data_IF_359428134223
#
_entry.id   IF_359428134223
#
_cell.length_a   1.000
_cell.length_b   1.000
_cell.length_c   1.000
_cell.angle_alpha   90.00
_cell.angle_beta   90.00
_cell.angle_gamma   90.00
#
_symmetry.space_group_name_H-M   'P 1'
#
loop_
_entity.id
_entity.type
_entity.pdbx_description
1 polymer ?
#
# COMPACT_ATOMS: atom_id res chain seq x y z
N UNK A 1 -38.34 -29.65 15.20
CA UNK A 1 -37.56 -29.08 16.48
C UNK A 1 -36.54 -28.04 16.12
N UNK A 2 -36.65 -26.31 15.74
CA UNK A 2 -35.64 -25.82 15.19
C UNK A 2 -34.04 -25.97 15.26
N UNK A 3 -32.83 -25.75 14.37
CA UNK A 3 -33.09 -24.00 13.59
C UNK A 3 -32.97 -23.95 12.69
N UNK A 4 -33.48 -22.49 11.96
CA UNK A 4 -33.16 -21.55 10.89
C UNK A 4 -31.85 -20.94 11.37
N UNK A 5 -30.97 -20.99 10.41
CA UNK A 5 -29.65 -19.65 10.19
C UNK A 5 -30.69 -18.06 9.29
N UNK A 6 -30.70 -17.25 10.58
CA UNK A 6 -31.07 -15.92 9.99
C UNK A 6 -29.18 -15.17 10.16
N UNK A 7 -29.24 -14.95 8.49
CA UNK A 7 -27.84 -13.98 8.35
C UNK A 7 -28.90 -12.52 8.93
N UNK A 8 -27.90 -12.40 9.91
CA UNK A 8 -27.93 -10.85 9.78
C UNK A 8 -27.03 -9.82 9.39
N UNK A 9 -27.48 -9.54 8.72
CA UNK A 9 -26.95 -8.49 7.69
C UNK A 9 -26.39 -7.20 8.53
N UNK A 10 -25.61 -6.40 9.37
CA UNK A 10 -25.43 -5.34 9.46
C UNK A 10 -25.15 -4.59 8.26
N UNK A 11 -25.83 -3.90 7.99
CA UNK A 11 -25.69 -2.52 7.37
C UNK A 11 -25.29 -1.25 8.10
N UNK A 12 -23.82 -0.88 8.31
CA UNK A 12 -23.49 0.01 8.32
C UNK A 12 -23.93 1.40 8.42
N UNK A 13 -24.83 2.40 8.05
CA UNK A 13 -25.54 3.34 7.67
C UNK A 13 -24.27 4.73 7.84
N UNK A 14 -23.70 5.16 7.26
CA UNK A 14 -22.62 6.46 6.78
C UNK A 14 -23.61 7.38 7.26
N UNK A 15 -23.99 7.60 8.63
CA UNK A 15 -24.87 9.26 8.71
C UNK A 15 -23.36 10.42 7.99
N UNK A 16 -24.56 10.91 7.25
CA UNK A 16 -24.08 12.21 6.52
C UNK A 16 -24.07 13.40 7.70
N UNK A 17 -23.26 13.84 8.45
CA UNK A 17 -23.25 14.96 9.19
C UNK A 17 -22.28 16.19 8.08
N UNK A 18 -22.83 17.30 7.70
CA UNK A 18 -22.35 18.31 6.87
C UNK A 18 -21.23 19.54 8.20
N UNK A 19 -20.46 19.64 7.90
CA UNK A 19 -19.92 20.38 7.91
C UNK A 19 -18.53 21.32 6.89
N UNK A 20 -19.31 22.42 6.78
CA UNK A 20 -18.37 23.71 5.75
C UNK A 20 -17.69 24.73 6.77
N UNK A 21 -16.40 25.15 7.11
CA UNK A 21 -15.72 25.75 6.36
C UNK A 21 -14.45 25.08 5.84
N UNK A 22 -14.33 23.39 5.67
CA UNK A 22 -12.70 22.88 5.56
C UNK A 22 -12.20 22.68 3.91
N UNK A 23 -13.36 23.39 3.10
CA UNK A 23 -13.61 22.67 1.71
C UNK A 23 -12.09 22.58 1.08
N UNK A 24 -11.55 23.71 0.87
CA UNK A 24 -10.15 24.26 0.34
C UNK A 24 -9.36 23.50 0.78
N UNK A 25 -8.91 23.05 2.36
CA UNK A 25 -8.21 22.42 2.85
C UNK A 25 -8.28 20.75 2.67
N UNK A 26 -9.33 20.48 2.70
CA UNK A 26 -9.65 18.66 2.55
C UNK A 26 -9.14 18.67 0.73
N UNK A 27 -9.51 19.72 -0.36
CA UNK A 27 -8.95 19.33 -1.52
C UNK A 27 -7.36 18.98 -1.79
N UNK A 28 -6.50 20.19 -0.65
CA UNK A 28 -5.43 20.24 -1.08
C UNK A 28 -4.85 19.09 -0.09
N UNK A 29 -5.57 18.37 0.96
CA UNK A 29 -5.12 17.68 1.53
C UNK A 29 -4.86 16.16 1.19
N UNK A 30 -6.22 16.11 -0.17
CA UNK A 30 -6.38 15.13 -0.83
C UNK A 30 -5.44 14.79 -2.13
N UNK A 31 -4.45 15.88 -2.37
CA UNK A 31 -4.01 15.99 -3.33
C UNK A 31 -2.28 15.48 -2.26
N UNK A 32 -1.81 15.85 -1.85
CA UNK A 32 -0.69 15.38 -0.37
C UNK A 32 -1.39 14.20 -0.36
N UNK A 33 -2.47 13.28 -0.01
CA UNK A 33 -2.58 12.46 0.69
C UNK A 33 -2.16 11.30 -0.60
N UNK A 34 -2.66 11.67 -1.79
CA UNK A 34 -2.35 10.69 -3.09
C UNK A 34 -1.14 10.65 -3.73
N UNK A 35 -0.36 11.57 -3.48
CA UNK A 35 1.00 11.59 -3.71
C UNK A 35 2.07 11.08 -2.61
N UNK A 36 2.49 9.70 -3.55
CA UNK A 36 3.48 9.22 -2.58
C UNK A 36 5.01 9.91 -1.98
N UNK A 37 5.43 10.40 -2.71
CA UNK A 37 6.46 11.41 -2.66
C UNK A 37 6.35 12.94 -2.26
N UNK A 38 5.01 12.95 -1.47
CA UNK A 38 4.42 14.44 -0.57
C UNK A 38 5.33 15.08 0.28
N UNK A 39 5.77 16.29 -0.09
CA UNK A 39 6.65 17.17 0.96
C UNK A 39 5.97 17.51 2.23
N UNK A 40 5.55 15.95 2.63
CA UNK A 40 4.81 15.83 3.58
C UNK A 40 5.03 15.18 4.67
N UNK A 41 5.10 15.12 5.66
CA UNK A 41 5.71 13.89 7.11
C UNK A 41 4.09 13.33 7.07
N UNK A 42 3.98 12.13 7.17
CA UNK A 42 2.44 10.90 7.03
C UNK A 42 2.79 9.74 7.64
N UNK A 43 2.07 8.79 7.99
CA UNK A 43 2.08 7.70 9.07
C UNK A 43 1.01 7.23 8.72
N UNK A 44 0.97 6.23 7.41
CA UNK A 44 0.00 5.41 6.94
C UNK A 44 -0.29 3.68 7.74
N UNK A 45 -1.09 3.78 8.46
CA UNK A 45 -1.60 1.98 8.85
C UNK A 45 -2.43 1.51 7.45
N UNK A 46 -1.80 0.52 7.25
CA UNK A 46 -2.67 -0.28 6.14
C UNK A 46 -3.08 -1.33 6.49
N UNK A 47 -4.02 -2.11 6.63
CA UNK A 47 -4.52 -3.74 6.66
C UNK A 47 -4.53 -3.76 5.45
N UNK A 48 -4.16 -5.53 4.94
CA UNK A 48 -4.55 -6.22 4.08
C UNK A 48 -4.96 -7.77 4.54
N UNK A 49 -6.02 -7.77 4.11
CA UNK A 49 -6.95 -9.15 4.82
C UNK A 49 -6.64 -9.92 3.11
N UNK A 50 -6.01 -10.44 3.14
CA UNK A 50 -5.62 -11.76 1.51
C UNK A 50 -6.52 -12.98 2.19
N UNK A 51 -7.71 -13.35 1.44
CA UNK A 51 -8.41 -14.48 1.92
C UNK A 51 -8.16 -15.63 0.29
N UNK A 52 -8.21 -16.83 1.05
CA UNK A 52 -7.73 -17.78 0.18
C UNK A 52 -6.28 -18.11 -0.04
N UNK A 53 -5.86 -17.94 1.03
CA UNK A 53 -4.38 -17.88 1.09
C UNK A 53 -3.68 -19.55 1.58
N UNK A 54 -2.57 -20.27 0.21
CA UNK A 54 -2.28 -21.27 0.67
C UNK A 54 -2.96 -22.57 0.51
N UNK A 55 -2.75 -23.91 0.24
CA UNK A 55 -3.54 -25.11 0.12
C UNK A 55 -4.84 -25.30 0.52
N UNK A 56 -5.00 -24.26 2.01
CA UNK A 56 -5.91 -24.46 2.82
C UNK A 56 -6.79 -23.40 3.54
N UNK A 57 -6.84 -22.32 2.05
CA UNK A 57 -7.41 -21.49 1.98
C UNK A 57 -7.78 -20.59 3.03
N UNK A 58 -6.67 -20.51 3.53
CA UNK A 58 -7.18 -19.73 4.86
C UNK A 58 -6.85 -18.23 4.50
N UNK A 59 -7.13 -17.37 6.20
CA UNK A 59 -6.51 -15.92 5.92
C UNK A 59 -5.70 -15.45 6.01
N UNK A 60 -5.18 -14.76 5.77
CA UNK A 60 -3.94 -13.99 5.99
C UNK A 60 -4.47 -13.05 6.40
N UNK A 61 -3.56 -11.66 7.16
CA UNK A 61 -3.34 -10.23 7.35
C UNK A 61 -2.69 -9.86 7.13
N UNK A 62 -2.09 -8.71 7.15
CA UNK A 62 -0.43 -7.83 6.46
C UNK A 62 -1.10 -6.30 7.02
N UNK A 63 -0.88 -5.84 8.45
CA UNK A 63 -0.46 -4.89 8.50
C UNK A 63 1.18 -3.79 8.46
N UNK A 64 0.83 -2.85 7.42
CA UNK A 64 1.57 -2.23 6.83
C UNK A 64 1.95 -1.19 7.62
N UNK A 65 2.79 -0.44 8.46
CA UNK A 65 3.09 0.57 9.36
C UNK A 65 4.30 1.12 8.59
N UNK A 66 3.69 2.40 7.55
CA UNK A 66 4.64 3.33 6.74
C UNK A 66 4.95 4.43 6.66
N UNK A 67 6.12 5.16 8.07
CA UNK A 67 6.21 6.19 7.43
C UNK A 67 7.16 7.12 6.55
N UNK A 68 6.48 8.14 6.52
CA UNK A 68 7.25 8.83 5.09
C UNK A 68 7.43 10.15 5.86
N UNK A 69 9.17 10.16 5.52
CA UNK A 69 9.39 11.54 5.85
C UNK A 69 10.07 12.51 4.57
N UNK A 70 10.07 13.76 4.47
CA UNK A 70 10.56 14.44 3.35
C UNK A 70 11.66 14.78 4.18
N UNK A 71 13.05 15.49 3.33
CA UNK A 71 14.18 15.54 3.82
C UNK A 71 14.40 16.82 2.86
N UNK A 72 14.52 18.23 3.20
CA UNK A 72 15.24 19.24 2.28
C UNK A 72 16.48 18.76 2.33
N UNK A 73 16.63 18.54 0.95
CA UNK A 73 18.38 18.21 0.35
C UNK A 73 19.06 19.56 0.06
N UNK A 74 18.17 20.15 -1.07
CA UNK A 74 18.86 21.47 -1.36
C UNK A 74 17.48 22.62 -1.38
N UNK A 75 17.70 23.60 -1.71
CA UNK A 75 16.59 24.77 -2.32
C UNK A 75 16.09 23.78 -3.01
N UNK A 76 16.01 23.09 -4.16
CA UNK A 76 15.11 22.71 -5.22
C UNK A 76 14.70 21.75 -5.12
N UNK A 77 15.62 20.64 -3.98
CA UNK A 77 15.38 19.18 -4.41
C UNK A 77 14.91 19.02 -2.88
N UNK A 78 13.99 17.40 -2.24
CA UNK A 78 13.44 17.28 -1.43
C UNK A 78 14.17 15.63 -1.71
N UNK A 79 14.76 15.10 -0.35
CA UNK A 79 15.17 13.58 -0.51
C UNK A 79 13.76 12.73 0.58
N UNK A 80 12.95 12.03 -0.17
CA UNK A 80 11.61 11.85 0.56
C UNK A 80 12.21 9.89 1.25
N UNK A 81 12.02 9.81 2.39
CA UNK A 81 12.34 8.45 2.51
C UNK A 81 10.68 7.75 2.83
N UNK A 82 10.82 6.83 2.85
CA UNK A 82 9.77 5.70 3.10
C UNK A 82 10.14 4.70 3.69
N UNK A 83 9.73 4.16 4.83
CA UNK A 83 10.08 2.69 5.17
C UNK A 83 8.46 2.18 5.39
N UNK A 84 8.59 0.71 5.54
CA UNK A 84 7.73 -0.20 4.75
C UNK A 84 7.78 -1.37 6.44
N UNK A 85 6.91 -1.57 7.21
CA UNK A 85 7.45 -2.21 7.98
C UNK A 85 5.60 -3.38 8.35
N UNK A 86 6.39 -4.17 7.65
CA UNK A 86 5.16 -5.40 7.43
C UNK A 86 4.95 -6.53 9.15
N UNK A 87 3.59 -6.11 9.59
CA UNK A 87 3.12 -7.18 10.84
C UNK A 87 2.41 -8.22 10.21
N UNK A 88 2.89 -9.60 10.29
CA UNK A 88 1.87 -10.85 9.24
C UNK A 88 1.68 -11.50 10.38
N UNK A 89 0.25 -11.73 10.18
CA UNK A 89 -0.35 -13.13 10.63
C UNK A 89 -0.28 -14.00 9.57
N UNK A 90 0.23 -15.19 9.80
CA UNK A 90 0.70 -15.86 8.45
C UNK A 90 0.03 -17.60 8.41
N UNK A 91 -1.06 -17.58 7.86
CA UNK A 91 -2.04 -19.18 8.37
C UNK A 91 -0.81 -19.76 7.98
N UNK A 92 -1.25 -21.13 8.35
CA UNK A 92 -0.53 -22.44 8.66
C UNK A 92 -1.07 -22.82 7.04
N UNK A 93 0.11 -23.56 6.18
CA UNK A 93 0.12 -24.09 5.05
C UNK A 93 -0.23 -25.54 4.57
N UNK A 94 0.55 -26.45 6.07
CA UNK A 94 -0.23 -27.99 5.87
C UNK A 94 -0.94 -27.69 7.30
N UNK A 95 -1.65 -29.31 7.36
CA UNK A 95 -2.32 -29.40 8.73
C UNK A 95 -1.61 -29.53 10.00
N UNK A 96 0.03 -29.67 10.39
CA UNK A 96 0.78 -30.04 10.98
C UNK A 96 1.87 -28.27 11.47
N UNK A 97 0.82 -27.41 10.86
CA UNK A 97 2.25 -26.07 11.05
C UNK A 97 0.42 -25.34 11.72
N UNK A 98 1.43 -24.40 12.86
CA UNK A 98 0.29 -23.48 13.23
C UNK A 98 0.18 -22.31 12.48
N UNK A 99 -0.23 -21.61 13.07
CA UNK A 99 -0.05 -19.76 12.46
C UNK A 99 0.96 -19.38 12.78
N UNK A 100 1.95 -18.34 12.20
CA UNK A 100 3.25 -17.74 12.69
C UNK A 100 2.56 -16.29 12.51
N UNK A 101 3.22 -15.61 13.50
CA UNK A 101 3.00 -14.15 13.67
C UNK A 101 4.28 -13.00 13.74
N UNK A 102 4.59 -12.82 13.35
CA UNK A 102 5.82 -11.64 13.34
C UNK A 102 5.83 -10.46 12.94
N UNK A 103 7.39 -9.95 12.35
CA UNK A 103 7.68 -9.20 11.37
C UNK A 103 8.13 -9.83 10.40
N UNK A 104 7.45 -9.01 8.86
CA UNK A 104 8.13 -9.92 7.65
C UNK A 104 9.25 -9.25 7.36
N UNK A 105 9.70 -8.84 5.76
CA UNK A 105 11.02 -7.88 5.79
C UNK A 105 10.92 -6.44 5.53
N UNK A 106 11.58 -5.95 6.32
CA UNK A 106 11.51 -3.91 6.29
C UNK A 106 11.68 -3.80 4.50
N UNK A 107 11.37 -3.11 4.25
CA UNK A 107 11.80 -1.97 2.76
C UNK A 107 12.07 -0.75 3.08
N UNK A 108 13.06 -0.33 2.96
CA UNK A 108 13.41 1.11 2.83
C UNK A 108 13.34 1.85 1.31
N UNK A 109 12.80 2.81 1.28
CA UNK A 109 13.61 3.60 -0.04
C UNK A 109 13.42 4.91 0.00
N UNK A 110 14.53 5.91 -0.68
CA UNK A 110 14.62 6.85 -0.47
C UNK A 110 14.30 8.14 -2.12
N UNK A 111 13.75 8.19 -1.90
CA UNK A 111 13.80 9.33 -3.86
C UNK A 111 14.11 10.69 -3.81
N UNK A 112 14.48 10.99 -4.36
CA UNK A 112 14.82 12.36 -5.38
C UNK A 112 14.00 13.06 -5.71
N UNK A 113 13.09 14.30 -5.36
CA UNK A 113 12.22 14.70 -6.29
C UNK A 113 12.21 16.12 -6.39
N UNK A 114 11.77 16.86 -7.01
CA UNK A 114 12.21 18.42 -7.38
C UNK A 114 10.60 18.89 -5.93
N UNK A 115 10.76 20.19 -5.35
CA UNK A 115 10.16 20.52 -4.72
C UNK A 115 8.76 21.07 -5.33
N UNK A 116 8.92 21.18 -6.56
CA UNK A 116 7.85 22.23 -7.25
C UNK A 116 7.53 20.77 -8.37
N UNK A 117 6.25 21.04 -9.01
CA UNK A 117 5.88 19.91 -10.58
C UNK A 117 6.58 20.50 -11.55
N UNK A 118 7.47 19.75 -12.50
CA UNK A 118 7.95 20.14 -13.80
C UNK A 118 7.05 19.53 -14.72
N UNK A 119 6.60 20.84 -15.55
CA UNK A 119 5.20 20.61 -16.59
C UNK A 119 4.06 20.30 -15.88
N UNK A 120 3.83 20.16 -14.76
CA UNK A 120 2.81 19.72 -14.26
C UNK A 120 2.71 18.11 -13.92
N UNK A 121 3.71 17.58 -13.59
CA UNK A 121 4.05 16.38 -13.04
C UNK A 121 4.96 16.49 -12.33
N UNK A 122 4.50 15.71 -10.75
CA UNK A 122 5.45 15.30 -9.37
C UNK A 122 5.92 14.23 -10.17
N UNK A 123 7.25 13.72 -10.15
CA UNK A 123 8.11 12.81 -10.24
C UNK A 123 8.94 12.67 -8.84
N UNK A 124 9.78 11.37 -9.21
CA UNK A 124 10.79 10.77 -7.94
C UNK A 124 11.57 9.40 -8.14
N UNK A 125 12.74 9.85 -8.27
CA UNK A 125 13.34 8.45 -9.10
C UNK A 125 14.75 8.48 -7.54
N UNK A 126 15.23 7.25 -7.08
CA UNK A 126 15.55 7.03 -5.85
C UNK A 126 15.79 5.06 -5.89
N UNK A 127 16.15 4.79 -5.11
CA UNK A 127 16.60 3.67 -4.55
C UNK A 127 15.89 2.47 -3.38
N UNK A 128 15.48 1.16 -3.58
CA UNK A 128 15.01 0.56 -2.67
C UNK A 128 15.58 -0.43 -2.10
N UNK A 129 15.64 -0.83 -0.58
CA UNK A 129 16.50 -1.84 0.08
C UNK A 129 15.51 -2.62 0.71
N UNK A 130 15.82 -3.79 0.63
CA UNK A 130 14.98 -5.40 1.32
C UNK A 130 16.00 -5.46 2.41
N UNK A 131 15.66 -5.03 3.95
CA UNK A 131 16.10 -5.85 4.79
C UNK A 131 16.06 -7.38 5.43
N UNK A 132 16.46 -8.05 5.69
CA UNK A 132 16.39 -9.48 5.99
C UNK A 132 16.16 -9.02 7.40
N UNK A 133 15.02 -9.10 8.19
CA UNK A 133 14.42 -8.59 9.10
C UNK A 133 13.37 -9.15 9.67
N UNK A 134 12.84 -9.93 8.83
CA UNK A 134 11.48 -11.30 9.19
C UNK A 134 11.74 -12.04 10.16
N UNK A 135 11.20 -12.21 11.40
CA UNK A 135 11.18 -13.16 12.80
C UNK A 135 11.16 -14.66 12.58
N UNK A 136 10.47 -14.54 11.36
CA UNK A 136 10.32 -16.12 11.32
C UNK A 136 10.08 -16.44 9.41
N UNK A 137 11.19 -18.20 9.22
CA UNK A 137 11.50 -17.52 7.77
C UNK A 137 10.25 -17.78 6.80
N UNK A 138 9.00 -18.04 7.40
CA UNK A 138 7.54 -18.20 6.45
C UNK A 138 7.26 -16.62 6.51
N UNK A 139 7.67 -15.50 6.92
CA UNK A 139 7.30 -14.28 7.15
C UNK A 139 8.17 -13.22 5.85
N UNK A 140 9.38 -14.18 5.48
CA UNK A 140 10.32 -13.45 4.86
C UNK A 140 10.85 -13.66 3.60
N UNK A 141 11.49 -13.85 2.84
CA UNK A 141 12.09 -13.72 1.95
C UNK A 141 14.05 -14.42 2.27
N UNK A 142 14.05 -13.89 3.12
CA UNK A 142 15.73 -14.78 3.98
C UNK A 142 16.62 -13.47 3.17
N UNK A 143 16.70 -12.37 2.66
CA UNK A 143 17.53 -11.72 1.48
C UNK A 143 17.27 -10.24 1.91
N UNK A 144 18.83 -9.80 1.76
CA UNK A 144 18.90 -8.52 1.82
C UNK A 144 18.84 -8.22 0.40
N UNK A 145 18.04 -6.90 0.19
CA UNK A 145 17.70 -7.09 -1.55
C UNK A 145 18.48 -5.25 -2.14
N UNK A 146 18.36 -4.62 -3.08
CA UNK A 146 18.37 -3.16 -3.26
C UNK A 146 17.75 -3.63 -4.75
N UNK A 147 17.43 -2.00 -5.09
CA UNK A 147 17.45 -1.41 -6.63
C UNK A 147 17.01 -0.39 -7.01
N UNK A 148 16.44 -0.18 -8.01
CA UNK A 148 15.85 1.09 -8.14
C UNK A 148 14.26 1.15 -8.02
N UNK A 149 13.92 2.51 -7.50
CA UNK A 149 12.48 2.53 -7.37
C UNK A 149 12.69 3.94 -8.27
N UNK A 150 11.45 4.28 -8.64
CA UNK A 150 10.69 5.67 -9.15
C UNK A 150 9.53 5.86 -9.37
N UNK A 151 9.35 6.87 -9.44
CA UNK A 151 7.50 7.32 -9.46
C UNK A 151 7.11 9.12 -10.08
N UNK A 152 6.20 8.65 -10.99
CA UNK A 152 5.38 9.97 -11.60
C UNK A 152 4.07 10.04 -11.54
N UNK A 153 3.30 11.39 -11.15
CA UNK A 153 2.16 11.01 -11.57
C UNK A 153 2.15 13.18 -11.43
N UNK A 154 0.14 12.95 -11.90
CA UNK A 154 -0.04 14.27 -12.45
C UNK A 154 -0.97 14.70 -11.97
N UNK A 155 -1.00 15.75 -10.96
CA UNK A 155 -2.06 16.21 -9.89
C UNK A 155 -3.05 17.58 -9.91
N UNK A 156 -3.93 16.43 -10.77
CA UNK A 156 -4.95 17.50 -11.33
C UNK A 156 -6.40 18.16 -10.29
N UNK A 157 -7.18 18.26 -10.43
CA UNK A 157 -8.37 19.21 -9.53
C UNK A 157 -9.27 17.93 -9.23
N UNK A 158 -9.90 17.15 -9.85
CA UNK A 158 -10.40 15.62 -10.12
C UNK A 158 -9.63 14.69 -10.34
N UNK A 159 -8.67 14.42 -10.87
CA UNK A 159 -8.06 13.60 -11.59
C UNK A 159 -6.60 13.43 -11.17
N UNK A 160 -6.31 12.60 -9.99
CA UNK A 160 -4.97 12.34 -9.59
C UNK A 160 -4.40 10.94 -10.42
N UNK A 161 -3.20 11.22 -11.25
CA UNK A 161 -2.65 9.56 -11.50
C UNK A 161 -1.46 9.78 -11.70
N UNK A 162 -1.10 8.62 -11.67
CA UNK A 162 0.22 7.78 -11.98
C UNK A 162 0.73 6.88 -11.67
N UNK A 163 2.47 6.56 -11.53
CA UNK A 163 2.58 4.72 -10.91
C UNK A 163 3.66 5.34 -10.39
N UNK A 164 3.86 3.98 -9.47
CA UNK A 164 5.09 3.68 -8.80
C UNK A 164 5.46 2.24 -9.48
N UNK A 165 6.65 2.16 -9.50
CA UNK A 165 7.69 1.20 -10.02
C UNK A 165 8.81 1.28 -8.77
N UNK A 166 9.51 -0.02 -8.75
CA UNK A 166 10.74 -0.67 -8.42
C UNK A 166 10.56 -2.28 -9.01
N UNK A 167 12.62 -2.53 -8.72
CA UNK A 167 12.86 -3.97 -8.80
C UNK A 167 13.97 -4.14 -7.70
N UNK A 168 13.45 -5.34 -7.17
CA UNK A 168 14.61 -5.11 -6.18
C UNK A 168 14.88 -7.00 -6.31
N UNK A 169 16.44 -6.89 -6.28
CA UNK A 169 17.49 -8.07 -6.19
C UNK A 169 18.11 -8.53 -5.10
N UNK A 170 18.07 -9.66 -4.64
CA UNK A 170 18.92 -10.37 -3.74
C UNK A 170 20.32 -9.73 -3.71
N UNK A 171 20.85 -8.85 -2.86
CA UNK A 171 22.15 -8.73 -2.78
C UNK A 171 23.38 -9.96 -1.74
N UNK A 172 22.24 -10.58 -0.31
CA UNK A 172 22.89 -11.78 0.19
C UNK A 172 21.74 -11.80 0.97
N UNK A 173 21.70 -13.71 0.67
CA UNK A 173 20.37 -14.29 1.26
C UNK A 173 21.04 -15.75 1.91
N UNK A 174 19.85 -15.68 3.38
CA UNK A 174 20.97 -17.03 3.80
C UNK A 174 20.67 -18.17 2.53
N UNK A 175 21.60 -19.14 3.33
CA UNK A 175 22.08 -20.36 2.44
C UNK A 175 20.52 -21.39 1.76
N UNK A 176 19.69 -21.77 2.63
CA UNK A 176 18.87 -22.55 2.11
C UNK A 176 17.43 -21.85 1.51
N UNK A 177 17.78 -20.13 1.33
CA UNK A 177 16.49 -19.63 0.68
C UNK A 177 17.09 -19.39 -1.10
N UNK A 178 16.22 -18.77 -1.83
CA UNK A 178 16.14 -18.35 -2.86
C UNK A 178 16.54 -17.24 -3.33
N UNK A 179 17.26 -16.74 -4.70
CA UNK A 179 17.57 -15.67 -5.19
C UNK A 179 16.24 -14.97 -5.05
N UNK A 180 16.20 -13.52 -4.93
CA UNK A 180 14.90 -12.36 -4.84
C UNK A 180 15.58 -11.52 -6.17
N UNK A 181 14.00 -11.46 -7.27
CA UNK A 181 14.40 -10.77 -8.42
C UNK A 181 12.65 -10.30 -8.44
N UNK A 182 12.10 -9.39 -7.79
CA UNK A 182 11.03 -9.21 -7.49
C UNK A 182 10.47 -7.51 -8.40
N UNK A 183 9.35 -7.33 -8.55
CA UNK A 183 9.26 -6.20 -9.32
C UNK A 183 7.70 -5.79 -8.32
N UNK A 184 7.91 -5.05 -8.46
CA UNK A 184 6.41 -4.12 -7.80
C UNK A 184 6.14 -2.83 -8.62
N UNK A 185 5.20 -2.73 -9.52
CA UNK A 185 4.04 -1.54 -10.10
C UNK A 185 3.12 -1.43 -9.39
N UNK A 186 2.88 -0.10 -9.28
CA UNK A 186 1.44 0.54 -7.89
C UNK A 186 0.95 1.55 -9.24
N UNK A 187 0.11 0.88 -10.04
CA UNK A 187 -0.04 2.22 -10.63
C UNK A 187 -1.54 2.86 -9.88
N UNK A 188 -1.46 4.19 -9.98
CA UNK A 188 -2.69 4.80 -8.82
C UNK A 188 -3.39 5.86 -9.67
N UNK A 189 -4.73 5.81 -9.82
CA UNK A 189 -5.90 6.54 -10.27
C UNK A 189 -7.03 7.08 -9.58
N UNK A 190 -7.19 8.24 -8.67
CA UNK A 190 -8.35 9.01 -8.23
C UNK A 190 -9.38 10.03 -8.81
N UNK A 191 -10.03 9.73 -8.28
CA UNK A 191 -11.16 10.88 -9.20
C UNK A 191 -11.90 11.37 -7.78
N UNK A 192 -11.48 12.51 -7.42
CA UNK A 192 -12.11 13.48 -6.72
C UNK A 192 -13.29 13.60 -6.81
N UNK A 193 -14.43 14.28 -5.73
CA UNK A 193 -15.98 14.83 -6.04
C UNK A 193 -15.74 15.92 -5.76
N UNK A 194 -15.98 16.56 -7.04
CA UNK A 194 -16.27 18.32 -7.41
C UNK A 194 -17.08 19.24 -5.96
N UNK A 195 -18.11 18.24 -5.60
CA UNK A 195 -19.19 18.42 -4.77
C UNK A 195 -19.13 17.95 -3.30
N UNK A 196 -18.24 17.23 -3.02
CA UNK A 196 -17.94 16.75 -2.15
C UNK A 196 -16.70 16.46 -1.60
N UNK A 197 -15.85 17.11 -0.89
CA UNK A 197 -14.26 17.44 -0.76
C UNK A 197 -14.11 16.62 0.12
N UNK A 198 -12.80 16.38 -0.21
CA UNK A 198 -12.14 14.96 0.44
C UNK A 198 -12.48 13.21 -0.03
N UNK A 199 -14.35 13.32 -0.32
CA UNK A 199 -14.36 12.29 -0.89
C UNK A 199 -13.44 11.94 -2.28
N UNK A 200 -13.59 11.02 -2.40
CA UNK A 200 -12.53 9.78 -3.95
C UNK A 200 -12.69 8.55 -3.70
N UNK A 201 -13.09 8.07 -5.26
CA UNK A 201 -12.97 6.80 -5.37
C UNK A 201 -11.00 6.83 -5.64
N UNK A 202 -10.74 5.26 -5.66
CA UNK A 202 -9.33 5.24 -6.19
C UNK A 202 -9.52 3.81 -6.67
N UNK A 203 -8.80 3.60 -8.07
CA UNK A 203 -8.19 2.53 -8.28
C UNK A 203 -6.35 2.11 -7.98
N UNK A 204 -6.13 1.44 -7.09
CA UNK A 204 -4.36 1.19 -6.86
C UNK A 204 -4.35 -0.02 -6.42
N UNK A 205 -4.43 -1.31 -7.12
CA UNK A 205 -4.23 -2.00 -7.13
C UNK A 205 -2.14 -2.03 -7.04
N UNK A 206 -1.60 -3.27 -6.23
CA UNK A 206 -0.10 -3.33 -6.12
C UNK A 206 0.07 -4.62 -6.83
N UNK A 207 0.62 -4.51 -8.32
CA UNK A 207 1.04 -5.85 -9.39
C UNK A 207 2.01 -6.20 -8.73
N UNK A 208 2.39 -7.10 -8.97
CA UNK A 208 3.83 -7.64 -8.78
C UNK A 208 4.40 -8.78 -10.03
N UNK A 209 5.53 -8.62 -9.94
CA UNK A 209 6.12 -10.17 -10.69
C UNK A 209 7.45 -11.07 -9.71
N UNK A 210 7.46 -11.99 -9.70
CA UNK A 210 8.75 -12.67 -9.24
C UNK A 210 9.17 -13.62 -10.19
N UNK A 211 10.34 -12.60 -10.90
CA UNK A 211 10.93 -13.56 -12.47
C UNK A 211 11.76 -14.72 -11.46
N UNK A 212 11.98 -14.78 -10.42
CA UNK A 212 12.24 -16.82 -9.79
C UNK A 212 11.55 -17.67 -9.75
N UNK A 213 10.24 -17.06 -10.15
CA UNK A 213 9.25 -17.98 -9.95
C UNK A 213 8.62 -19.10 -11.44
N UNK A 214 8.71 -20.02 -11.16
CA UNK A 214 8.36 -21.03 -12.32
C UNK A 214 7.32 -20.70 -13.05
N UNK A 215 7.10 -20.91 -14.22
CA UNK A 215 6.24 -20.67 -15.29
C UNK A 215 5.12 -20.74 -14.91
N UNK A 216 4.13 -19.62 -15.48
CA UNK A 216 2.79 -19.74 -14.68
C UNK A 216 2.29 -19.05 -13.32
N UNK A 217 3.64 -18.53 -12.49
CA UNK A 217 3.51 -18.53 -11.10
C UNK A 217 4.32 -16.71 -11.06
N UNK A 218 4.42 -16.67 -12.22
CA UNK A 218 5.14 -15.18 -11.68
C UNK A 218 4.53 -13.79 -11.49
N UNK A 219 3.33 -14.11 -11.64
CA UNK A 219 2.59 -12.59 -11.83
C UNK A 219 1.75 -12.88 -10.83
N UNK A 220 1.58 -11.31 -9.78
CA UNK A 220 0.10 -11.30 -9.22
C UNK A 220 -0.62 -9.79 -9.83
N UNK A 221 -1.48 -9.66 -10.34
CA UNK A 221 -3.00 -8.97 -10.73
C UNK A 221 -4.26 -8.61 -10.30
N UNK A 222 -3.65 -7.96 -9.03
CA UNK A 222 -5.33 -7.49 -8.98
C UNK A 222 -5.70 -6.22 -9.47
N UNK A 223 -7.45 -6.94 -9.47
CA UNK A 223 -8.20 -6.24 -10.31
C UNK A 223 -9.38 -5.08 -9.34
N UNK A 224 -9.77 -4.08 -9.04
CA UNK A 224 -10.62 -4.06 -8.34
C UNK A 224 -10.27 -2.32 -7.83
N UNK A 225 -11.55 -1.54 -7.38
CA UNK A 225 -11.69 -0.27 -6.91
C UNK A 225 -11.68 -0.35 -5.11
N UNK A 226 -11.57 1.44 -4.86
CA UNK A 226 -11.26 1.72 -3.38
C UNK A 226 -12.46 2.94 -2.89
N UNK A 227 -12.32 3.24 -2.28
CA UNK A 227 -13.06 4.49 -1.62
C UNK A 227 -12.32 5.21 -0.65
N UNK A 228 -12.09 6.66 -0.43
CA UNK A 228 -11.65 7.21 0.22
C UNK A 228 -12.21 8.48 0.62
N UNK A 229 -12.18 9.06 2.11
CA UNK A 229 -12.25 10.05 3.13
C UNK A 229 -11.38 10.85 3.75
N UNK A 230 -10.88 11.80 2.86
CA UNK A 230 -10.33 12.73 4.50
C UNK A 230 -11.07 13.85 5.38
N UNK A 231 -10.89 13.33 6.40
CA UNK A 231 -11.32 13.90 7.79
C UNK A 231 -10.27 14.27 8.47
N UNK A 232 -10.68 15.13 9.85
CA UNK A 232 -10.09 15.41 10.55
C UNK A 232 -10.77 14.84 11.71
N UNK A 233 -9.91 14.29 12.77
CA UNK A 233 -9.41 13.76 14.16
C UNK A 233 -9.34 15.03 15.10
N UNK A 234 -10.12 15.73 15.08
CA UNK A 234 -9.69 17.12 16.19
C UNK A 234 -9.16 18.15 15.02
N UNK A 235 -7.65 17.86 15.76
CA UNK A 235 -6.62 19.07 14.57
C UNK A 235 -5.76 18.53 13.57
N UNK A 236 -6.09 16.72 14.01
CA UNK A 236 -4.98 16.13 13.22
C UNK A 236 -5.97 15.27 12.07
N UNK A 237 -5.42 15.65 10.61
CA UNK A 237 -6.10 15.50 9.51
C UNK A 237 -5.85 14.11 9.13
N UNK A 238 -6.78 13.10 9.10
CA UNK A 238 -6.75 11.49 8.78
C UNK A 238 -6.97 11.38 7.40
N UNK A 239 -6.38 10.68 6.58
CA UNK A 239 -7.41 9.66 4.97
C UNK A 239 -7.59 8.59 5.30
N UNK A 240 -8.65 8.04 5.42
CA UNK A 240 -9.16 6.67 5.34
C UNK A 240 -9.19 6.21 4.00
N UNK A 241 -9.23 4.99 4.06
CA UNK A 241 -9.75 4.72 2.53
C UNK A 241 -10.47 2.24 2.71
N UNK A 242 -10.82 2.19 1.91
CA UNK A 242 -11.36 0.59 2.16
C UNK A 242 -11.05 0.62 0.57
N UNK A 243 -10.53 -0.53 0.31
CA UNK A 243 -10.58 -1.18 -1.32
C UNK A 243 -10.58 -2.83 -1.39
N UNK A 244 -11.03 -3.05 -2.51
CA UNK A 244 -11.00 -4.49 -2.55
C UNK A 244 -10.64 -4.80 -3.87
N UNK A 245 -10.17 -5.99 -3.99
CA UNK A 245 -9.16 -6.57 -5.17
C UNK A 245 -9.55 -7.91 -4.92
N UNK A 246 -9.89 -8.28 -6.64
CA UNK A 246 -9.65 -9.46 -6.73
C UNK A 246 -8.34 -9.60 -7.92
N UNK A 247 -7.57 -10.80 -7.49
CA UNK A 247 -6.46 -11.23 -8.20
C UNK A 247 -6.41 -12.09 -9.27
N UNK A 248 -7.07 -11.39 -10.40
CA UNK A 248 -6.85 -12.06 -11.93
C UNK A 248 -6.09 -13.30 -12.32
N UNK A 249 -5.01 -12.55 -11.83
CA UNK A 249 -3.20 -13.31 -12.41
C UNK A 249 -2.92 -13.33 -10.97
N UNK A 250 -2.49 -14.79 -10.44
CA UNK A 250 -1.98 -15.25 -9.14
C UNK A 250 -0.87 -16.32 -9.30
N UNK A 251 0.06 -16.73 -8.50
CA UNK A 251 0.48 -18.38 -8.16
C UNK A 251 -0.29 -18.91 -7.71
N UNK A 252 -0.54 -20.11 -7.54
CA UNK A 252 -1.81 -21.07 -7.05
C UNK A 252 -1.54 -20.46 -5.65
N UNK A 253 -1.17 -20.36 -4.75
CA UNK A 253 -0.97 -20.05 -3.36
C UNK A 253 -1.05 -18.75 -2.61
N UNK A 254 -0.92 -18.15 -3.78
CA UNK A 254 -1.92 -16.84 -3.34
C UNK A 254 -3.11 -15.92 -2.56
N UNK A 255 -2.95 -14.95 -2.55
CA UNK A 255 -4.55 -14.63 -2.55
C UNK A 255 -5.32 -14.65 -3.37
N UNK A 256 -6.78 -14.76 -3.17
CA UNK A 256 -7.41 -14.96 -4.59
C UNK A 256 -8.57 -13.34 -4.60
N UNK A 257 -8.79 -13.14 -2.93
CA UNK A 257 -9.29 -11.52 -2.94
C UNK A 257 -8.66 -10.59 -1.59
N UNK A 258 -8.92 -9.81 -1.76
CA UNK A 258 -7.75 -9.14 -0.96
C UNK A 258 -8.72 -7.64 -0.58
N UNK A 259 -9.15 -7.93 0.73
CA UNK A 259 -9.87 -6.44 1.35
C UNK A 259 -8.47 -5.69 2.08
N UNK A 260 -8.53 -4.00 1.67
CA UNK A 260 -7.67 -2.77 2.09
C UNK A 260 -8.36 -2.30 3.02
N UNK A 261 -7.81 -1.93 4.15
CA UNK A 261 -7.88 -0.67 5.22
C UNK A 261 -7.15 -0.04 4.96
N UNK A 262 -7.14 1.74 5.14
CA UNK A 262 -6.11 2.18 5.35
C UNK A 262 -6.11 3.16 6.30
N UNK A 263 -5.84 3.48 7.50
CA UNK A 263 -5.77 4.98 7.88
C UNK A 263 -4.54 5.27 7.88
N UNK A 264 -4.51 6.71 7.13
CA UNK A 264 -2.80 7.46 7.05
C UNK A 264 -3.22 9.23 7.98
N UNK A 265 -2.39 8.95 8.75
CA UNK A 265 -2.07 9.95 9.90
C UNK A 265 -1.04 11.06 8.86
N UNK A 266 -1.70 12.69 8.80
CA UNK A 266 -0.81 13.83 7.85
C UNK A 266 -0.28 14.94 8.87
N UNK A 267 1.19 15.18 8.64
CA UNK A 267 1.57 15.85 9.15
C UNK A 267 2.29 17.10 8.97
N UNK A 268 1.10 17.72 7.90
CA UNK A 268 1.02 19.28 7.10
C UNK A 268 2.05 20.11 8.47
N UNK A 269 3.07 20.81 7.16
CA UNK A 269 4.44 21.71 7.79
C UNK A 269 3.30 23.17 8.59
#
# INVERSE_FOLDING_TARGET
MKPRFEFLVFAAALVWAGLAPAQQDAASLAKAVQNPIADMVSLPFQNNTNFDVGPLNKTQNILNIQPVYPVNFTSEWNLITRTIVPVISQPAFTPAQDRENGLGDIQFSAFFSPKQPVGGWVWGAGVIAQLDTATDDRLGQGAWGLGPTAVALHLGKTWVYGALINNVWSVAKDDDRRNVNQMLLQPFVNYNFPHSPGRYLTFSPIITADWEAASGQQWTVPLGLGIGQIMRFGKQPVNLQAAAYYNVERPDNAARWQLRLQMQFLFPK
#
